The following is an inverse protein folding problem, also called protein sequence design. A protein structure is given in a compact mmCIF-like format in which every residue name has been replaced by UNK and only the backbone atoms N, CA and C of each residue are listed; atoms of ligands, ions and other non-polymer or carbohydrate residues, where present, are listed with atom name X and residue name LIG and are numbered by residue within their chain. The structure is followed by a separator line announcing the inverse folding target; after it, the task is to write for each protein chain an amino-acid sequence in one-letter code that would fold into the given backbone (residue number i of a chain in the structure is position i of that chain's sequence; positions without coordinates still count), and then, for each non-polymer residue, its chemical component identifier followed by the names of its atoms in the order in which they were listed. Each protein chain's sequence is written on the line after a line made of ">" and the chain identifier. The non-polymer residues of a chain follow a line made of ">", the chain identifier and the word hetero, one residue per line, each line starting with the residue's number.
data_IF_112155014197
#
_entry.id   IF_112155014197
#
_cell.length_a   1.000
_cell.length_b   1.000
_cell.length_c   1.000
_cell.angle_alpha   90.00
_cell.angle_beta   90.00
_cell.angle_gamma   90.00
#
_symmetry.space_group_name_H-M   'P 1'
#
loop_
_entity.id
_entity.type
_entity.pdbx_description
1 polymer ?
#
# COMPACT_ATOMS: atom_id res chain seq x y z
N UNK A 1 -20.40 -42.85 40.88
CA UNK A 1 -19.67 -42.09 40.91
C UNK A 1 -19.99 -40.80 40.20
N UNK A 2 -19.85 -39.69 40.47
CA UNK A 2 -20.22 -38.81 39.15
C UNK A 2 -18.91 -38.25 38.45
N UNK A 3 -18.61 -38.09 37.55
CA UNK A 3 -17.62 -37.52 36.90
C UNK A 3 -18.36 -35.73 36.29
N UNK A 4 -17.71 -35.00 36.82
CA UNK A 4 -17.38 -33.42 36.54
C UNK A 4 -16.84 -33.43 35.58
N UNK A 5 -17.38 -32.89 33.89
CA UNK A 5 -16.50 -32.52 32.74
C UNK A 5 -16.44 -31.05 32.99
N UNK A 6 -14.88 -30.34 33.12
CA UNK A 6 -14.67 -29.16 32.70
C UNK A 6 -14.74 -28.32 31.72
N UNK A 7 -15.76 -27.84 30.86
CA UNK A 7 -15.15 -27.10 29.69
C UNK A 7 -14.78 -26.06 30.06
N UNK A 8 -13.31 -25.85 29.15
CA UNK A 8 -12.65 -24.27 29.05
C UNK A 8 -12.63 -23.61 27.72
N UNK A 9 -14.12 -22.64 28.03
CA UNK A 9 -14.31 -21.43 26.54
C UNK A 9 -12.89 -20.40 27.00
N UNK A 10 -12.18 -20.63 25.17
CA UNK A 10 -10.87 -20.01 25.00
C UNK A 10 -11.86 -18.69 24.05
N UNK A 11 -11.53 -17.63 24.85
CA UNK A 11 -12.12 -16.32 24.31
C UNK A 11 -11.13 -15.79 23.53
N UNK A 12 -11.51 -15.76 22.14
CA UNK A 12 -10.45 -15.54 21.30
C UNK A 12 -10.63 -13.64 20.91
N UNK A 13 -9.91 -12.97 21.55
CA UNK A 13 -10.04 -11.44 20.99
C UNK A 13 -10.20 -11.20 19.97
N UNK A 14 -10.36 -10.69 18.98
CA UNK A 14 -10.41 -10.19 17.57
C UNK A 14 -9.50 -9.29 17.72
N UNK A 15 -8.26 -8.81 17.42
CA UNK A 15 -7.56 -7.95 17.25
C UNK A 15 -7.76 -7.12 15.75
N UNK A 16 -8.57 -5.77 16.08
CA UNK A 16 -9.01 -4.94 15.13
C UNK A 16 -7.56 -4.53 14.20
N UNK A 17 -7.81 -5.25 13.36
CA UNK A 17 -6.59 -5.00 12.12
C UNK A 17 -7.37 -3.53 11.43
N UNK A 18 -6.18 -2.40 11.79
CA UNK A 18 -6.21 -1.09 10.82
C UNK A 18 -5.70 -1.34 9.36
N UNK A 19 -6.75 -1.78 8.86
CA UNK A 19 -6.27 -1.11 7.07
C UNK A 19 -5.31 -0.26 6.76
N UNK A 20 -4.35 0.08 6.35
CA UNK A 20 -3.95 1.50 6.19
C UNK A 20 -4.13 1.66 4.79
N UNK A 21 -5.09 2.73 4.74
CA UNK A 21 -5.07 3.09 2.62
C UNK A 21 -3.73 3.55 2.36
N UNK A 22 -3.22 3.35 1.37
CA UNK A 22 -1.79 4.09 0.48
C UNK A 22 -2.64 5.01 -1.04
N UNK A 23 -2.78 6.10 -0.79
CA UNK A 23 -2.71 6.66 -1.96
C UNK A 23 -1.85 7.66 -2.31
N UNK A 24 -0.28 7.94 -1.58
CA UNK A 24 0.32 8.27 -2.07
C UNK A 24 0.35 10.11 -2.03
N UNK A 25 -1.08 10.64 -1.85
CA UNK A 25 -1.35 11.93 -1.90
C UNK A 25 -1.04 12.55 -0.72
N UNK A 26 -0.68 12.13 0.44
CA UNK A 26 0.13 12.51 1.62
C UNK A 26 1.16 12.43 2.02
N UNK A 27 2.34 12.35 0.87
CA UNK A 27 3.53 12.84 0.93
C UNK A 27 4.00 14.19 1.27
N UNK A 28 4.66 14.47 2.30
CA UNK A 28 5.19 15.87 2.40
C UNK A 28 5.62 16.52 1.32
N UNK A 29 5.76 17.71 0.87
CA UNK A 29 6.49 18.66 0.10
C UNK A 29 6.30 17.77 -1.73
N UNK A 30 5.41 17.13 -1.87
CA UNK A 30 5.05 16.55 -2.99
C UNK A 30 5.21 17.46 -4.61
N UNK A 31 5.96 17.10 -5.09
CA UNK A 31 6.46 17.71 -6.78
C UNK A 31 4.59 17.68 -7.39
N UNK A 32 4.60 18.45 -8.15
CA UNK A 32 3.19 18.38 -9.28
C UNK A 32 3.04 17.32 -10.13
N UNK A 33 4.06 17.15 -10.15
CA UNK A 33 4.15 16.15 -11.65
C UNK A 33 5.10 14.58 -10.86
N UNK A 34 5.87 14.14 -9.92
CA UNK A 34 6.61 13.29 -9.58
C UNK A 34 7.67 13.68 -9.09
N UNK A 35 7.86 12.34 -7.97
CA UNK A 35 9.06 12.30 -6.93
C UNK A 35 9.34 11.34 -6.55
N UNK A 36 10.04 11.07 -5.28
CA UNK A 36 10.36 9.94 -4.35
C UNK A 36 9.72 9.47 -3.67
N UNK A 37 9.07 8.50 -3.08
CA UNK A 37 8.38 8.26 -2.26
C UNK A 37 9.51 8.06 -0.90
N UNK A 38 9.23 8.72 0.55
CA UNK A 38 9.82 8.78 1.20
C UNK A 38 10.03 7.09 2.53
N UNK A 39 11.25 6.83 2.58
CA UNK A 39 11.66 5.62 3.79
C UNK A 39 10.09 5.59 4.25
N UNK A 40 9.71 4.39 4.32
CA UNK A 40 9.05 3.96 5.67
C UNK A 40 7.57 4.85 5.27
N UNK A 41 7.34 5.40 4.26
CA UNK A 41 6.12 5.92 3.80
C UNK A 41 4.86 5.17 4.17
N UNK A 42 4.06 4.87 5.15
CA UNK A 42 2.98 4.03 5.68
C UNK A 42 3.29 2.70 6.24
N UNK A 43 4.67 2.58 6.99
CA UNK A 43 5.32 1.53 7.22
C UNK A 43 5.83 0.60 6.40
N UNK A 44 6.11 1.91 5.00
CA UNK A 44 5.99 0.46 3.77
C UNK A 44 7.53 1.00 3.53
N UNK A 45 8.69 0.66 2.58
CA UNK A 45 9.38 1.26 1.91
C UNK A 45 9.46 0.37 0.27
N UNK A 46 9.66 1.10 -0.32
CA UNK A 46 9.36 1.00 -1.79
C UNK A 46 10.33 1.30 -2.36
N UNK A 47 11.15 0.33 -3.21
CA UNK A 47 12.16 0.67 -3.55
C UNK A 47 12.01 -0.06 -5.31
N UNK A 48 12.69 1.22 -5.67
CA UNK A 48 12.26 1.32 -7.44
C UNK A 48 11.68 1.77 -7.65
N UNK A 49 10.61 2.49 -7.44
CA UNK A 49 9.63 3.37 -7.48
C UNK A 49 9.47 4.66 -6.75
N UNK A 50 8.84 5.54 -7.82
CA UNK A 50 8.68 6.50 -7.58
C UNK A 50 6.72 7.36 -7.65
N UNK A 51 6.70 8.52 -7.20
CA UNK A 51 5.19 8.85 -7.37
C UNK A 51 4.72 9.77 -8.16
N UNK A 52 4.19 9.48 -8.82
CA UNK A 52 3.57 10.40 -9.91
C UNK A 52 2.11 10.86 -9.94
N UNK A 53 1.80 12.05 -10.65
CA UNK A 53 0.18 12.86 -10.23
C UNK A 53 0.24 12.54 -11.81
N UNK A 54 -0.82 11.31 -12.03
CA UNK A 54 -1.53 10.98 -13.17
C UNK A 54 -2.47 11.66 -13.76
N UNK A 55 -2.90 12.90 -13.07
CA UNK A 55 -3.50 14.14 -13.71
C UNK A 55 -3.03 14.70 -14.22
N UNK A 56 -1.59 14.92 -14.56
CA UNK A 56 -1.02 15.46 -15.19
C UNK A 56 -0.38 14.64 -17.02
N UNK A 57 -0.85 13.48 -16.52
CA UNK A 57 -0.13 12.55 -17.38
C UNK A 57 -1.22 12.29 -19.11
N UNK A 58 -0.90 11.94 -20.08
CA UNK A 58 -2.33 11.46 -20.90
C UNK A 58 -3.26 10.95 -20.86
N UNK A 59 -4.55 11.32 -21.27
CA UNK A 59 -5.75 10.72 -20.76
C UNK A 59 -5.81 8.89 -20.86
N UNK A 60 -5.13 8.75 -21.84
CA UNK A 60 -5.14 7.25 -22.00
C UNK A 60 -3.85 6.42 -21.77
N UNK A 61 -3.13 6.90 -20.57
CA UNK A 61 -2.50 6.40 -19.57
C UNK A 61 -2.61 5.57 -18.78
N UNK A 62 -2.19 4.76 -18.46
CA UNK A 62 -2.64 3.55 -17.89
C UNK A 62 -2.53 3.88 -16.00
N UNK A 63 -1.74 4.89 -16.03
CA UNK A 63 -1.56 5.71 -14.63
C UNK A 63 -3.34 6.27 -14.24
N UNK A 64 -3.87 6.19 -15.12
CA UNK A 64 -5.35 7.16 -15.01
C UNK A 64 -6.37 6.68 -14.92
N UNK A 65 -5.95 4.88 -15.41
CA UNK A 65 -6.61 3.79 -15.05
C UNK A 65 -6.64 2.92 -13.58
N UNK A 66 -5.76 2.84 -12.91
CA UNK A 66 -5.70 2.57 -11.62
C UNK A 66 -5.31 3.53 -10.59
N UNK A 67 -5.76 5.07 -10.73
CA UNK A 67 -6.25 5.84 -10.17
C UNK A 67 -7.84 5.56 -9.55
N UNK A 68 -7.87 5.33 -8.10
CA UNK A 68 -8.91 4.38 -7.38
C UNK A 68 -8.81 5.89 -5.85
N UNK A 69 -7.64 6.63 -5.74
CA UNK A 69 -7.56 7.41 -4.59
C UNK A 69 -7.35 8.62 -4.86
N UNK A 70 -7.60 9.45 -6.04
CA UNK A 70 -7.08 10.54 -6.28
C UNK A 70 -4.76 10.83 -6.58
N UNK A 71 -4.44 11.65 -7.23
CA UNK A 71 -4.08 11.31 -8.66
C UNK A 71 -3.02 10.53 -8.34
N UNK A 72 -2.16 10.98 -7.29
CA UNK A 72 -0.67 10.01 -6.92
C UNK A 72 -0.55 8.55 -6.81
N UNK A 73 -0.21 8.12 -8.03
CA UNK A 73 0.12 6.15 -7.79
C UNK A 73 1.46 6.49 -8.04
N UNK A 74 2.42 5.09 -7.23
CA UNK A 74 3.49 4.52 -7.41
C UNK A 74 3.77 3.71 -8.42
N UNK A 75 4.55 4.34 -9.37
CA UNK A 75 5.00 3.43 -10.48
C UNK A 75 6.90 3.32 -11.05
N UNK A 76 6.74 2.65 -11.70
CA UNK A 76 8.19 2.12 -12.08
C UNK A 76 8.85 3.07 -12.78
N UNK A 77 9.59 3.77 -12.63
CA UNK A 77 10.44 4.93 -14.00
C UNK A 77 11.65 4.00 -14.34
N UNK A 78 11.82 2.79 -13.97
CA UNK A 78 12.76 2.33 -14.47
C UNK A 78 13.12 1.28 -15.22
N UNK A 79 11.58 0.78 -15.59
CA UNK A 79 10.82 -0.77 -16.02
C UNK A 79 11.79 -2.05 -15.23
N UNK A 80 11.97 -2.24 -13.90
CA UNK A 80 12.52 -3.20 -13.61
C UNK A 80 11.93 -4.09 -12.41
N UNK A 81 12.23 -4.26 -11.42
CA UNK A 81 11.52 -4.79 -10.52
C UNK A 81 11.27 -3.65 -8.94
N UNK A 82 9.77 -3.34 -8.99
CA UNK A 82 9.72 -2.47 -7.47
C UNK A 82 9.76 -3.81 -6.61
N UNK A 83 10.10 -3.32 -5.12
CA UNK A 83 10.23 -4.00 -3.91
C UNK A 83 9.51 -3.37 -2.93
N UNK A 84 8.23 -4.04 -2.50
CA UNK A 84 7.65 -3.17 -1.22
C UNK A 84 8.01 -4.17 -0.23
N UNK A 85 8.86 -3.59 0.78
CA UNK A 85 9.31 -4.23 2.28
C UNK A 85 8.35 -3.49 3.29
N UNK A 86 8.26 -4.31 4.72
CA UNK A 86 7.66 -3.61 5.50
C UNK A 86 9.04 -2.50 6.26
N UNK A 87 9.05 -0.97 7.05
CA UNK A 87 9.96 -0.78 7.36
C UNK A 87 10.61 -1.16 8.77
N UNK A 88 9.47 -1.87 9.44
CA UNK A 88 9.53 -2.05 10.78
C UNK A 88 9.99 -3.43 11.01
N UNK A 89 10.21 -3.86 10.27
CA UNK A 89 10.49 -5.37 10.03
C UNK A 89 8.98 -6.72 10.23
N UNK A 90 7.78 -6.51 10.38
CA UNK A 90 6.63 -7.20 10.51
C UNK A 90 6.62 -7.45 9.34
N UNK A 91 5.27 -8.76 9.46
CA UNK A 91 4.29 -8.84 8.22
C UNK A 91 3.48 -7.54 7.69
N UNK A 92 3.25 -7.74 6.65
CA UNK A 92 2.27 -6.69 5.53
C UNK A 92 1.42 -7.84 5.21
N UNK A 93 -0.08 -7.55 4.76
CA UNK A 93 -1.12 -7.95 3.41
C UNK A 93 -1.81 -6.83 2.96
N UNK A 94 -2.21 -7.38 1.69
CA UNK A 94 -2.73 -6.23 1.24
C UNK A 94 -4.07 -6.93 1.19
N UNK A 95 -5.10 -6.22 2.09
CA UNK A 95 -6.61 -6.49 1.43
C UNK A 95 -7.04 -6.47 0.13
N UNK A 96 -6.14 -5.28 -0.76
CA UNK A 96 -6.49 -5.02 -2.00
C UNK A 96 -5.11 -4.32 -2.51
N UNK A 97 -5.06 -5.05 -3.98
CA UNK A 97 -3.98 -3.88 -4.39
C UNK A 97 -4.46 -4.04 -6.20
N UNK A 98 -4.46 -2.63 -6.72
CA UNK A 98 -4.26 -2.38 -8.35
C UNK A 98 -3.63 -2.41 -8.70
N UNK A 99 -3.10 -3.02 -10.12
CA UNK A 99 -2.13 -2.77 -11.20
C UNK A 99 -2.19 -2.71 -12.22
N UNK A 100 -1.73 -2.17 -12.95
CA UNK A 100 -1.76 -1.62 -14.57
C UNK A 100 -0.16 -1.79 -15.13
N UNK A 101 -0.22 -1.64 -16.18
CA UNK A 101 -0.23 -1.01 -17.21
C UNK A 101 0.72 0.46 -17.24
N UNK A 102 1.44 1.15 -17.73
CA UNK A 102 1.80 2.51 -18.32
C UNK A 102 2.26 2.56 -19.56
N UNK A 103 2.19 3.87 -20.30
CA UNK A 103 3.15 4.06 -21.51
C UNK A 103 3.10 5.52 -21.82
#
# INVERSE_FOLDING_TARGET
>A
MSTTVTSTVTTTTAVATCTTLVTFDDIPNQSSTSGIIPDGYKNLNWLNAEYINASTTPTNNGYRTVVHSQPFVAYNPSGGNITITTANSTRFSFDSLFLSSAW
#
